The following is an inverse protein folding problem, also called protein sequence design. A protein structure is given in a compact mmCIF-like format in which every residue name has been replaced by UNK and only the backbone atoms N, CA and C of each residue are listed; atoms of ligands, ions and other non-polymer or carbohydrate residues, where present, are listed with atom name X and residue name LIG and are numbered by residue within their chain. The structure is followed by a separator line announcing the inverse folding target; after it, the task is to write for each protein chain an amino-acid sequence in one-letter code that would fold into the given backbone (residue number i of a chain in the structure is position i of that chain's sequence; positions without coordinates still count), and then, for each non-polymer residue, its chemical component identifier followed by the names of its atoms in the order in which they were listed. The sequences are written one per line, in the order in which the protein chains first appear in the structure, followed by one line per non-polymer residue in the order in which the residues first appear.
data_IF_854340170781
#
_entry.id   IF_854340170781
#
_cell.length_a   1.000
_cell.length_b   1.000
_cell.length_c   1.000
_cell.angle_alpha   90.00
_cell.angle_beta   90.00
_cell.angle_gamma   90.00
#
_symmetry.space_group_name_H-M   'P 1'
#
loop_
_entity.id
_entity.type
_entity.pdbx_description
1 polymer ?
#
# COMPACT_ATOMS: atom_id res chain seq x y z
N UNK A 1 1.81 18.01 -5.30
CA UNK A 1 1.79 19.87 -5.07
C UNK A 1 1.91 20.03 -3.60
N UNK A 2 1.63 19.05 -2.56
CA UNK A 2 2.48 19.23 -1.59
C UNK A 2 1.37 20.10 -0.40
N UNK A 3 0.39 20.36 -0.83
CA UNK A 3 -0.83 21.01 0.02
C UNK A 3 -1.46 20.16 1.06
N UNK A 4 -1.17 20.23 1.82
CA UNK A 4 -1.91 19.39 3.41
C UNK A 4 -2.39 20.12 4.22
N UNK A 5 -3.79 20.21 4.75
CA UNK A 5 -3.97 21.08 5.63
C UNK A 5 -4.71 20.03 6.76
N UNK A 6 -5.05 20.18 8.23
CA UNK A 6 -4.98 19.67 9.34
C UNK A 6 -6.47 20.35 9.63
N UNK A 7 -7.63 19.57 10.08
CA UNK A 7 -8.55 20.37 10.34
C UNK A 7 -9.11 19.74 11.74
N UNK A 8 -9.88 20.37 12.77
CA UNK A 8 -9.98 19.98 14.19
C UNK A 8 -11.36 20.17 13.76
N UNK A 9 -12.03 18.74 14.01
CA UNK A 9 -13.38 18.37 13.92
C UNK A 9 -14.19 18.92 15.00
N UNK A 10 -13.37 19.31 15.92
CA UNK A 10 -14.59 19.92 16.94
C UNK A 10 -14.41 21.11 17.23
N UNK A 11 -13.61 22.03 16.72
CA UNK A 11 -13.66 23.30 16.87
C UNK A 11 -13.38 23.91 15.27
N UNK A 12 -13.79 22.82 14.45
CA UNK A 12 -13.58 23.28 13.08
C UNK A 12 -12.61 24.22 12.38
N UNK A 13 -11.49 24.39 13.37
CA UNK A 13 -10.01 25.07 12.78
C UNK A 13 -9.45 24.03 12.03
N UNK A 14 -9.29 25.07 11.02
CA UNK A 14 -8.41 24.46 9.78
C UNK A 14 -6.58 24.99 10.55
N UNK A 15 -6.16 24.05 10.24
CA UNK A 15 -4.17 24.90 9.93
C UNK A 15 -3.81 24.33 8.26
N UNK A 16 -2.96 25.22 7.67
CA UNK A 16 -2.07 24.63 6.93
C UNK A 16 -0.57 24.14 7.26
N UNK A 17 -0.76 23.18 6.82
CA UNK A 17 0.59 22.53 7.32
C UNK A 17 1.53 21.62 6.62
N UNK A 18 1.58 22.66 5.56
CA UNK A 18 2.53 22.02 4.34
C UNK A 18 4.12 22.14 4.34
N UNK A 19 4.57 21.55 4.19
CA UNK A 19 6.42 21.68 4.15
C UNK A 19 6.57 23.15 3.31
N UNK A 20 7.48 24.21 4.39
CA UNK A 20 8.01 25.29 3.44
C UNK A 20 9.52 25.62 3.74
N UNK A 21 10.23 24.23 3.97
CA UNK A 21 11.64 24.49 4.27
C UNK A 21 12.27 24.08 2.91
N UNK A 22 13.07 23.20 2.44
CA UNK A 22 14.36 23.35 0.99
C UNK A 22 13.30 23.72 -0.17
N UNK A 23 14.07 24.45 -1.02
CA UNK A 23 13.04 24.73 -2.25
C UNK A 23 13.41 23.25 -3.34
N UNK A 24 13.98 22.78 -2.94
CA UNK A 24 14.41 21.68 -4.12
C UNK A 24 13.65 20.32 -3.62
N UNK A 25 12.65 20.60 -2.70
CA UNK A 25 11.55 19.47 -2.63
C UNK A 25 10.93 19.43 -2.74
N UNK A 26 10.16 18.44 -3.98
CA UNK A 26 9.64 18.08 -5.27
C UNK A 26 8.38 17.37 -4.85
N UNK A 27 7.11 17.68 -5.04
CA UNK A 27 5.83 16.92 -4.73
C UNK A 27 5.32 16.19 -5.99
N UNK A 28 4.48 15.02 -5.96
CA UNK A 28 3.91 14.24 -6.60
C UNK A 28 2.61 15.06 -6.54
N UNK A 29 1.97 15.39 -8.09
CA UNK A 29 0.38 15.46 -7.82
C UNK A 29 -0.47 14.78 -7.12
N UNK A 30 -0.15 13.37 -6.47
CA UNK A 30 -0.66 12.88 -5.18
C UNK A 30 0.40 12.58 -4.81
N UNK A 31 0.69 13.25 -3.86
CA UNK A 31 1.86 12.80 -2.46
C UNK A 31 1.15 12.49 -1.69
N UNK A 32 2.05 10.67 -1.33
CA UNK A 32 1.35 9.88 -0.07
C UNK A 32 1.94 11.08 1.26
N UNK A 33 1.03 10.29 2.27
CA UNK A 33 0.70 10.92 3.60
C UNK A 33 0.74 9.25 4.01
N UNK A 34 1.32 9.40 5.65
CA UNK A 34 0.89 8.57 6.58
C UNK A 34 1.05 8.93 7.94
N UNK A 35 0.41 8.12 8.43
CA UNK A 35 -0.11 8.68 10.03
C UNK A 35 1.11 7.26 10.71
N UNK A 36 1.83 7.60 11.38
CA UNK A 36 2.80 6.52 12.08
C UNK A 36 1.62 5.30 12.72
N UNK A 37 1.80 4.09 12.39
CA UNK A 37 0.97 3.11 13.43
C UNK A 37 1.00 3.46 15.04
N UNK A 38 2.38 3.69 15.25
CA UNK A 38 3.10 3.68 16.62
C UNK A 38 2.96 5.08 17.52
N UNK A 39 2.57 6.30 17.03
CA UNK A 39 2.36 7.35 17.57
C UNK A 39 1.53 8.64 16.32
N UNK A 40 0.40 8.31 16.60
CA UNK A 40 -0.89 9.52 15.95
C UNK A 40 -0.50 10.63 15.52
N UNK A 41 0.95 11.64 16.46
CA UNK A 41 1.26 13.02 16.49
C UNK A 41 2.66 12.69 14.99
N UNK A 42 2.63 11.49 14.67
CA UNK A 42 3.81 11.39 13.95
C UNK A 42 3.03 11.46 12.46
N UNK A 43 3.85 11.93 11.65
CA UNK A 43 3.42 12.32 9.90
C UNK A 43 4.18 12.38 9.36
N UNK A 44 4.11 11.24 8.09
CA UNK A 44 4.74 11.01 7.28
C UNK A 44 4.46 11.47 5.57
N UNK A 45 5.25 12.12 4.91
CA UNK A 45 4.73 12.71 3.74
C UNK A 45 6.20 12.64 2.58
N UNK A 46 5.39 12.22 1.38
CA UNK A 46 6.34 11.72 0.48
C UNK A 46 6.42 13.14 -0.40
N UNK A 47 7.73 13.19 0.12
CA UNK A 47 7.96 14.32 -1.61
C UNK A 47 9.08 13.54 -2.49
N UNK A 48 10.24 14.25 -3.44
CA UNK A 48 11.68 13.00 -3.55
C UNK A 48 12.54 12.67 -2.45
N UNK A 49 12.17 13.45 -1.08
CA UNK A 49 12.85 13.00 0.05
C UNK A 49 11.65 12.94 0.82
N UNK A 50 11.51 11.78 1.79
CA UNK A 50 10.76 12.14 2.68
C UNK A 50 10.97 12.32 4.07
N UNK A 51 9.48 13.54 3.98
CA UNK A 51 9.32 14.37 5.65
C UNK A 51 8.88 13.79 6.82
N UNK A 52 9.22 13.80 7.57
CA UNK A 52 8.76 13.42 8.55
C UNK A 52 8.11 14.66 9.94
N UNK A 53 6.83 14.72 10.57
CA UNK A 53 6.92 15.62 11.11
C UNK A 53 6.07 14.71 13.18
N UNK A 54 6.63 15.18 13.98
CA UNK A 54 6.35 14.65 15.09
C UNK A 54 4.88 15.42 16.09
N UNK A 55 4.60 16.71 15.41
CA UNK A 55 3.56 17.58 15.67
C UNK A 55 2.71 17.80 14.73
N UNK A 56 2.22 16.55 14.39
CA UNK A 56 1.04 16.71 13.54
C UNK A 56 1.11 17.49 12.50
N UNK A 57 2.43 17.65 11.67
CA UNK A 57 2.70 18.82 10.42
C UNK A 57 2.88 20.25 11.11
N UNK A 58 3.32 20.51 12.27
CA UNK A 58 4.06 21.89 12.73
C UNK A 58 5.16 21.89 12.90
N UNK A 59 6.36 20.74 12.57
CA UNK A 59 8.06 20.28 12.89
C UNK A 59 8.57 19.78 11.57
N UNK A 60 7.80 20.15 10.25
CA UNK A 60 8.77 18.82 9.17
C UNK A 60 10.25 18.96 9.01
N UNK A 61 10.95 17.65 9.17
CA UNK A 61 12.52 17.21 8.88
C UNK A 61 12.26 16.70 7.67
N UNK A 62 13.60 16.96 7.33
CA UNK A 62 13.73 15.91 6.18
C UNK A 62 14.78 14.93 6.89
N UNK A 63 13.66 13.65 6.48
CA UNK A 63 14.90 12.25 7.48
C UNK A 63 15.27 11.65 6.20
N UNK A 64 15.52 11.96 5.20
CA UNK A 64 16.31 11.23 3.88
C UNK A 64 16.70 11.73 2.53
N UNK A 65 17.99 11.53 1.88
CA UNK A 65 18.45 11.85 0.91
C UNK A 65 17.64 12.34 -0.16
N UNK A 66 16.90 12.46 -1.34
CA UNK A 66 16.22 12.33 -2.49
C UNK A 66 16.76 10.92 -2.95
N UNK A 67 15.28 10.47 -2.70
CA UNK A 67 15.05 8.60 -2.60
C UNK A 67 15.06 8.48 -4.17
N UNK A 68 14.42 9.25 -5.19
CA UNK A 68 14.35 8.97 -6.27
C UNK A 68 15.61 9.07 -7.20
N UNK A 69 16.75 9.40 -6.89
CA UNK A 69 18.18 9.08 -7.49
C UNK A 69 18.61 7.97 -7.92
N UNK A 70 19.19 7.92 -8.75
CA UNK A 70 19.57 6.80 -9.38
C UNK A 70 18.30 5.43 -10.06
N UNK A 71 17.34 6.00 -10.22
CA UNK A 71 16.27 5.11 -10.48
C UNK A 71 15.97 5.95 -11.99
N UNK A 72 15.68 4.73 -13.42
CA UNK A 72 15.35 4.81 -14.33
C UNK A 72 14.13 5.22 -14.71
N UNK A 73 13.91 6.26 -15.68
CA UNK A 73 12.20 6.07 -16.16
C UNK A 73 12.36 5.36 -17.55
N UNK A 74 11.53 4.42 -17.70
CA UNK A 74 11.38 4.19 -19.30
C UNK A 74 11.31 5.11 -20.34
N UNK A 75 11.91 4.75 -21.44
CA UNK A 75 12.29 5.79 -22.66
C UNK A 75 10.42 6.75 -23.04
N UNK A 76 10.73 7.81 -23.02
CA UNK A 76 9.31 8.30 -23.40
C UNK A 76 8.35 9.22 -22.04
N UNK A 77 8.52 8.47 -21.01
CA UNK A 77 8.09 8.52 -19.64
C UNK A 77 8.76 9.80 -19.31
N UNK A 78 7.73 10.48 -18.63
CA UNK A 78 7.60 11.92 -17.73
C UNK A 78 7.57 11.74 -16.44
N UNK A 79 8.66 11.26 -15.50
CA UNK A 79 8.70 11.27 -14.02
C UNK A 79 8.99 12.13 -13.70
N UNK A 80 8.15 12.72 -11.88
CA UNK A 80 8.59 13.58 -11.28
C UNK A 80 10.02 13.80 -10.54
N UNK A 81 10.21 11.80 -10.20
CA UNK A 81 11.28 11.95 -9.28
C UNK A 81 10.48 12.24 -7.89
N UNK A 82 9.75 11.24 -7.64
CA UNK A 82 9.07 11.41 -6.41
C UNK A 82 8.29 10.20 -5.70
N UNK A 83 8.77 10.41 -4.21
CA UNK A 83 7.86 9.28 -3.94
C UNK A 83 6.39 9.36 -3.76
N UNK A 84 5.56 7.66 -4.36
CA UNK A 84 4.65 7.40 -4.33
C UNK A 84 3.69 6.48 -3.39
N UNK A 85 4.52 6.24 -2.43
CA UNK A 85 4.01 5.16 -1.72
C UNK A 85 5.30 4.82 -0.33
N UNK A 86 4.38 5.08 0.53
CA UNK A 86 4.85 4.73 2.31
C UNK A 86 4.56 3.74 3.29
N UNK A 87 5.13 2.98 3.48
CA UNK A 87 4.84 2.22 4.60
C UNK A 87 5.94 2.28 5.60
N UNK A 88 5.50 2.39 6.88
CA UNK A 88 6.29 2.42 7.95
C UNK A 88 5.31 0.93 8.32
N UNK A 89 6.76 -0.04 9.22
CA UNK A 89 5.98 -1.30 9.91
C UNK A 89 5.14 -1.36 10.96
N UNK A 90 3.91 -1.79 11.22
CA UNK A 90 3.19 -1.77 12.31
C UNK A 90 3.73 -2.46 13.48
N UNK A 91 4.90 -3.26 13.26
CA UNK A 91 5.39 -4.29 14.09
C UNK A 91 6.84 -3.22 14.78
N UNK A 92 7.60 -2.36 14.21
CA UNK A 92 8.65 -1.59 14.24
C UNK A 92 8.60 -0.09 13.68
N UNK A 93 8.50 0.01 14.81
CA UNK A 93 8.92 1.69 14.53
C UNK A 93 10.07 2.22 13.58
N UNK A 94 10.07 3.09 13.13
CA UNK A 94 11.27 3.86 12.14
C UNK A 94 11.87 2.48 10.91
N UNK A 95 11.20 1.58 10.98
CA UNK A 95 11.06 0.56 9.73
C UNK A 95 9.91 1.24 8.23
N UNK A 96 10.83 1.70 7.84
CA UNK A 96 9.70 2.44 6.89
C UNK A 96 10.21 1.76 5.48
N UNK A 97 9.25 1.23 4.31
CA UNK A 97 9.37 1.61 3.02
C UNK A 97 8.73 2.35 2.19
N UNK A 98 9.74 2.78 1.02
CA UNK A 98 9.79 3.78 0.10
C UNK A 98 9.32 2.76 -1.61
N UNK A 99 8.19 3.94 -2.36
CA UNK A 99 8.60 3.45 -3.35
C UNK A 99 8.17 5.08 -4.30
N UNK A 100 8.79 4.48 -4.99
CA UNK A 100 8.86 6.04 -6.48
C UNK A 100 8.35 5.91 -7.33
N UNK A 101 8.17 7.15 -8.38
CA UNK A 101 7.48 7.11 -9.53
C UNK A 101 8.23 6.30 -10.76
N UNK A 102 9.97 6.35 -10.51
CA UNK A 102 11.06 6.17 -11.46
C UNK A 102 11.45 4.62 -10.72
N UNK A 103 10.48 3.69 -9.85
CA UNK A 103 10.71 2.77 -10.01
C UNK A 103 11.71 2.09 -8.85
N UNK A 104 12.54 3.06 -8.16
CA UNK A 104 13.10 2.91 -6.69
C UNK A 104 11.89 2.51 -5.76
N UNK A 105 12.73 1.00 -5.08
CA UNK A 105 12.41 0.25 -3.76
C UNK A 105 13.66 0.75 -2.70
N UNK A 106 12.86 1.72 -1.81
CA UNK A 106 13.69 2.24 -1.06
C UNK A 106 13.33 1.71 0.66
N UNK A 107 14.27 1.34 1.60
CA UNK A 107 14.69 1.00 2.72
C UNK A 107 15.30 1.93 4.05
N UNK A 108 14.71 2.53 5.26
CA UNK A 108 15.32 2.49 6.46
C UNK A 108 14.95 2.10 7.27
N UNK A 109 15.46 1.50 8.49
CA UNK A 109 15.63 0.57 9.70
C UNK A 109 15.62 0.62 10.68
N UNK A 110 15.87 2.45 10.75
CA UNK A 110 16.29 2.85 12.05
C UNK A 110 16.15 4.70 11.81
N UNK A 111 14.65 4.85 11.21
CA UNK A 111 14.00 5.58 11.45
C UNK A 111 14.23 7.09 10.84
N UNK A 112 14.81 6.64 9.48
CA UNK A 112 15.65 7.71 8.38
C UNK A 112 17.13 8.03 8.69
N UNK A 113 17.92 7.53 9.34
CA UNK A 113 19.37 7.82 9.72
C UNK A 113 20.34 7.18 8.50
N UNK A 114 20.23 5.69 7.87
CA UNK A 114 20.51 5.18 6.95
C UNK A 114 19.23 5.14 5.43
N UNK A 115 19.57 4.92 4.20
CA UNK A 115 18.81 4.72 3.71
C UNK A 115 19.44 3.28 2.37
N UNK A 116 18.71 2.27 2.01
CA UNK A 116 19.36 1.26 1.77
C UNK A 116 18.60 1.39 -0.17
N UNK A 117 18.70 1.43 -1.13
CA UNK A 117 18.37 1.58 -2.53
C UNK A 117 18.30 -0.28 -2.74
N UNK A 118 17.13 -0.97 -2.86
CA UNK A 118 16.50 -2.31 -2.93
C UNK A 118 16.25 -2.91 -4.70
N UNK A 119 16.53 -2.28 -5.17
CA UNK A 119 16.09 -2.60 -6.89
C UNK A 119 17.51 -3.36 -7.52
N UNK A 120 18.51 -3.71 -6.91
CA UNK A 120 19.44 -4.39 -7.47
C UNK A 120 19.30 -5.97 -7.03
N UNK A 121 18.02 -6.33 -5.99
CA UNK A 121 18.01 -7.53 -5.38
C UNK A 121 16.38 -7.89 -5.94
N UNK A 122 15.67 -7.03 -7.10
CA UNK A 122 14.52 -7.37 -7.66
C UNK A 122 14.38 -7.96 -8.81
N UNK A 123 14.12 -9.39 -8.91
CA UNK A 123 13.92 -10.38 -9.92
C UNK A 123 13.12 -9.09 -11.32
N UNK A 124 14.00 -8.96 -12.53
CA UNK A 124 13.01 -8.17 -14.12
C UNK A 124 13.25 -6.89 -13.54
N UNK A 125 13.36 -5.92 -12.54
CA UNK A 125 13.77 -4.60 -12.39
C UNK A 125 13.34 -4.06 -13.20
N UNK A 126 11.77 -4.40 -12.53
CA UNK A 126 10.63 -3.27 -13.55
C UNK A 126 10.82 -1.62 -13.31
N UNK A 127 11.14 -0.99 -14.39
CA UNK A 127 11.65 0.31 -15.00
C UNK A 127 10.14 1.24 -15.01
N UNK A 128 9.39 0.99 -13.94
CA UNK A 128 8.03 1.57 -13.65
C UNK A 128 7.62 2.21 -12.69
N UNK A 129 7.00 2.46 -12.34
CA UNK A 129 6.34 3.59 -11.30
C UNK A 129 5.70 2.07 -9.90
N UNK A 130 6.40 2.58 -8.97
CA UNK A 130 6.04 1.58 -7.80
C UNK A 130 5.05 1.99 -7.32
N UNK A 131 3.57 1.11 -7.34
CA UNK A 131 2.36 1.39 -7.01
C UNK A 131 2.16 1.53 -5.69
N UNK A 132 2.53 0.52 -5.03
CA UNK A 132 2.71 -0.20 -3.95
C UNK A 132 3.73 -0.62 -3.21
N UNK A 133 3.69 -0.51 -1.93
CA UNK A 133 4.81 -0.51 -1.02
C UNK A 133 4.15 -0.84 0.49
N UNK A 134 3.79 -2.31 0.71
CA UNK A 134 3.19 -2.85 1.95
C UNK A 134 4.00 -3.44 3.12
N UNK A 135 4.29 -3.00 4.32
CA UNK A 135 5.19 -3.45 5.47
C UNK A 135 3.77 -4.71 6.15
N UNK A 136 4.51 -6.24 6.62
CA UNK A 136 3.57 -6.91 6.46
C UNK A 136 3.23 -6.72 7.99
N UNK A 137 2.12 -6.99 8.59
CA UNK A 137 1.04 -6.73 9.60
C UNK A 137 2.07 -8.19 10.70
N UNK A 138 2.59 -8.87 10.18
CA UNK A 138 3.18 -10.49 10.87
C UNK A 138 4.63 -10.64 11.28
N UNK A 139 5.51 -10.51 10.27
CA UNK A 139 6.61 -9.99 10.34
C UNK A 139 7.62 -9.03 10.00
N UNK A 140 8.19 -8.29 10.82
CA UNK A 140 8.83 -6.94 10.15
C UNK A 140 9.89 -7.29 9.18
N UNK A 141 10.28 -8.33 8.69
CA UNK A 141 11.63 -9.14 7.96
C UNK A 141 10.70 -8.84 6.02
N UNK A 142 9.33 -9.17 6.23
CA UNK A 142 8.64 -9.26 5.12
C UNK A 142 7.89 -7.60 4.75
N UNK A 143 7.86 -7.55 3.31
CA UNK A 143 6.87 -6.78 3.03
C UNK A 143 6.69 -7.08 1.13
N UNK A 144 5.84 -6.47 0.87
CA UNK A 144 5.29 -6.51 -0.79
C UNK A 144 5.64 -5.51 -1.46
N UNK A 145 5.96 -5.59 -2.64
CA UNK A 145 5.64 -4.63 -4.06
C UNK A 145 4.88 -4.53 -4.68
N UNK A 146 4.51 -3.56 -5.25
CA UNK A 146 3.88 -4.07 -6.66
C UNK A 146 4.15 -2.61 -7.26
N UNK A 147 4.39 -2.83 -9.04
CA UNK A 147 4.47 -1.71 -10.14
C UNK A 147 3.52 -2.09 -10.57
N UNK A 148 3.16 -0.91 -11.19
CA UNK A 148 2.15 -0.02 -12.30
C UNK A 148 2.60 0.32 -13.44
N UNK A 149 2.90 -0.25 -15.00
CA UNK A 149 3.11 0.57 -15.92
C UNK A 149 1.74 1.77 -16.23
N UNK A 150 0.79 1.67 -15.76
CA UNK A 150 -0.26 2.48 -15.28
C UNK A 150 -0.37 3.07 -17.09
N UNK A 151 -1.59 4.47 -16.97
CA UNK A 151 -1.71 4.92 -18.16
C UNK A 151 -0.46 5.65 -19.07
N UNK A 152 0.75 5.72 -18.97
CA UNK A 152 2.31 6.52 -19.40
C UNK A 152 3.01 5.56 -19.27
N UNK A 153 3.17 4.11 -19.88
CA UNK A 153 3.55 3.42 -20.08
C UNK A 153 2.58 2.12 -20.67
N UNK A 154 2.22 2.69 -21.92
CA UNK A 154 1.08 2.14 -22.64
C UNK A 154 2.01 0.51 -22.85
N UNK A 155 2.98 0.31 -23.22
CA UNK A 155 3.23 -0.84 -23.52
C UNK A 155 4.11 -2.00 -22.61
N UNK A 156 3.84 -1.96 -21.21
CA UNK A 156 4.04 -2.40 -20.26
C UNK A 156 2.50 -2.41 -19.47
N UNK A 157 1.84 -3.86 -19.94
CA UNK A 157 0.84 -3.95 -18.84
C UNK A 157 0.92 -5.57 -17.78
N UNK A 158 2.44 -5.93 -17.90
CA UNK A 158 2.72 -7.02 -17.19
C UNK A 158 2.41 -7.11 -15.32
N UNK A 159 1.68 -8.00 -14.77
CA UNK A 159 1.34 -7.35 -13.37
C UNK A 159 2.84 -7.76 -13.04
N UNK A 160 3.43 -6.59 -11.83
CA UNK A 160 4.68 -6.64 -11.07
C UNK A 160 4.10 -7.04 -9.44
N UNK A 161 4.40 -8.09 -8.82
CA UNK A 161 4.46 -8.04 -7.36
C UNK A 161 5.89 -8.77 -6.89
N UNK A 162 5.68 -8.66 -5.81
CA UNK A 162 7.13 -8.88 -4.94
C UNK A 162 7.22 -9.03 -3.94
N UNK A 163 7.63 -10.18 -3.05
CA UNK A 163 7.26 -10.33 -1.67
C UNK A 163 9.02 -10.96 -1.41
N UNK A 164 9.22 -10.13 -0.10
CA UNK A 164 10.89 -10.61 -0.02
C UNK A 164 10.09 -10.97 2.03
N UNK A 165 11.23 -11.92 2.75
CA UNK A 165 11.05 -12.05 4.15
C UNK A 165 12.39 -11.75 4.92
N UNK A 166 13.29 -11.30 4.03
CA UNK A 166 14.65 -10.82 4.67
C UNK A 166 15.11 -8.99 4.25
N UNK A 167 13.96 -8.53 4.85
CA UNK A 167 14.41 -6.60 4.19
C UNK A 167 15.15 -6.45 3.46
N UNK A 168 14.05 -7.13 2.36
CA UNK A 168 14.88 -6.44 0.94
C UNK A 168 15.78 -7.58 0.19
N UNK A 169 16.90 -8.14 0.94
CA UNK A 169 17.86 -8.93 0.26
C UNK A 169 17.51 -9.90 -0.85
N UNK A 170 16.52 -10.24 -0.76
CA UNK A 170 16.31 -11.32 -1.79
C UNK A 170 14.21 -11.14 -1.61
N UNK A 171 14.04 -11.19 -3.13
CA UNK A 171 12.47 -11.26 -4.02
C UNK A 171 12.09 -12.69 -4.36
N UNK A 172 10.71 -12.76 -4.31
CA UNK A 172 10.50 -13.72 -4.83
C UNK A 172 9.37 -13.01 -6.01
N UNK A 173 9.16 -13.32 -6.78
CA UNK A 173 7.66 -12.99 -7.97
C UNK A 173 6.32 -13.56 -7.20
N UNK A 174 5.31 -12.95 -7.21
CA UNK A 174 4.26 -13.75 -6.35
C UNK A 174 3.49 -13.43 -7.71
N UNK A 175 2.80 -13.54 -8.83
CA UNK A 175 2.13 -13.32 -9.61
C UNK A 175 1.21 -14.55 -10.47
N UNK A 176 1.43 -16.11 -9.77
CA UNK A 176 1.03 -16.85 -10.50
C UNK A 176 -0.70 -16.60 -10.37
N UNK A 177 -1.58 -16.60 -11.23
CA UNK A 177 -2.90 -16.59 -11.63
C UNK A 177 -3.46 -15.13 -11.93
N UNK A 178 -2.15 -14.42 -11.95
CA UNK A 178 -2.19 -13.08 -12.49
C UNK A 178 -2.61 -13.38 -13.71
N UNK A 179 -3.37 -12.43 -15.04
CA UNK A 179 -3.38 -12.02 -16.17
C UNK A 179 -2.21 -11.43 -16.69
N UNK A 180 -1.60 -11.71 -17.67
CA UNK A 180 -0.34 -11.20 -18.00
C UNK A 180 -0.68 -9.62 -18.76
N UNK A 181 -2.19 -8.82 -18.56
CA UNK A 181 -2.43 -8.07 -18.87
C UNK A 181 -3.17 -6.70 -18.22
N UNK A 182 -2.31 -6.92 -16.96
CA UNK A 182 -3.29 -6.64 -15.75
C UNK A 182 -2.21 -5.61 -14.92
N UNK A 183 -1.91 -4.70 -14.76
CA UNK A 183 -0.97 -3.98 -14.00
C UNK A 183 -1.56 -3.82 -12.94
N UNK A 184 -0.52 -4.04 -11.80
CA UNK A 184 -1.11 -3.91 -10.44
C UNK A 184 -0.79 -2.76 -9.26
N UNK A 185 -2.47 -1.91 -9.10
CA UNK A 185 -2.00 -1.20 -8.66
C UNK A 185 -2.01 -1.07 -6.85
N UNK A 186 -2.14 -1.98 -5.94
CA UNK A 186 -2.30 -1.97 -5.01
C UNK A 186 -2.35 -3.41 -4.38
N UNK A 187 -1.82 -3.90 -3.38
CA UNK A 187 -1.84 -5.12 -2.67
C UNK A 187 -2.04 -4.72 -1.26
N UNK A 188 -2.32 -5.55 -0.48
CA UNK A 188 -2.44 -5.55 1.16
C UNK A 188 -2.72 -6.95 1.65
N UNK A 189 -1.93 -7.35 2.73
CA UNK A 189 -1.67 -8.05 3.76
C UNK A 189 -3.12 -8.09 4.71
N UNK A 190 -3.62 -9.07 5.13
CA UNK A 190 -4.58 -9.36 6.20
C UNK A 190 -4.17 -8.92 7.59
N UNK A 191 -4.66 -8.03 8.48
CA UNK A 191 -3.23 -8.12 9.34
C UNK A 191 -3.97 -9.46 10.64
N UNK A 192 -5.26 -10.04 10.29
CA UNK A 192 -5.06 -11.24 11.24
C UNK A 192 -4.95 -12.66 10.33
N UNK A 193 -4.88 -12.92 8.95
CA UNK A 193 -4.72 -13.85 8.41
C UNK A 193 -3.12 -13.45 7.80
N UNK A 194 -1.90 -14.22 8.07
CA UNK A 194 -0.50 -14.08 7.30
C UNK A 194 -0.62 -14.56 5.75
N UNK A 195 -1.66 -15.55 5.15
CA UNK A 195 -1.90 -15.95 4.10
C UNK A 195 -2.49 -15.50 3.20
N UNK A 196 -3.75 -14.23 4.17
CA UNK A 196 -4.77 -13.28 3.31
C UNK A 196 -3.90 -12.66 2.32
N UNK A 197 -3.91 -12.54 1.33
CA UNK A 197 -3.62 -11.29 0.39
C UNK A 197 -4.24 -10.86 -0.17
N UNK A 198 -4.81 -9.48 -0.71
CA UNK A 198 -5.42 -8.53 -1.69
C UNK A 198 -4.65 -8.16 -2.94
N UNK A 199 -4.96 -8.43 -3.64
CA UNK A 199 -4.64 -7.42 -5.02
C UNK A 199 -5.65 -6.37 -5.91
N UNK A 200 -5.02 -5.26 -6.08
CA UNK A 200 -6.35 -4.82 -7.10
C UNK A 200 -5.75 -4.23 -8.05
N UNK A 201 -6.40 -4.39 -9.65
CA UNK A 201 -5.23 -4.58 -10.73
C UNK A 201 -6.13 -3.40 -11.25
N UNK A 202 -5.53 -3.29 -12.56
CA UNK A 202 -6.53 -2.08 -13.36
C UNK A 202 -7.69 -2.49 -14.21
N UNK A 203 -8.43 -3.73 -13.63
CA UNK A 203 -9.44 -4.03 -13.95
C UNK A 203 -10.18 -5.84 -13.05
N UNK A 204 -9.78 -6.06 -12.03
CA UNK A 204 -10.39 -6.55 -10.50
C UNK A 204 -9.43 -6.48 -9.80
N UNK A 205 -10.24 -6.69 -8.91
CA UNK A 205 -9.50 -7.58 -7.51
C UNK A 205 -8.97 -9.13 -7.51
N UNK A 206 -7.77 -9.80 -7.06
CA UNK A 206 -7.59 -11.04 -7.20
C UNK A 206 -7.27 -11.36 -5.28
N UNK A 207 -7.68 -12.36 -4.90
CA UNK A 207 -7.63 -13.03 -3.73
C UNK A 207 -6.66 -13.95 -3.48
N UNK A 208 -5.35 -13.77 -2.67
CA UNK A 208 -4.79 -15.07 -2.57
C UNK A 208 -4.71 -15.66 -0.84
N UNK A 209 -4.85 -16.67 -0.62
CA UNK A 209 -4.75 -17.92 0.68
C UNK A 209 -3.83 -18.56 1.15
N UNK A 210 -2.72 -18.24 0.33
CA UNK A 210 -1.66 -19.04 0.91
C UNK A 210 -0.33 -17.85 0.60
N UNK A 211 -0.60 -16.51 0.89
CA UNK A 211 0.66 -15.82 1.02
C UNK A 211 1.04 -15.31 -0.25
N UNK A 212 0.55 -15.42 -0.91
CA UNK A 212 1.04 -15.09 -2.70
C UNK A 212 1.26 -15.93 -3.38
N UNK A 213 1.33 -16.99 -3.08
CA UNK A 213 1.42 -18.29 -4.03
C UNK A 213 0.42 -18.61 -5.15
N UNK A 214 -0.96 -18.18 -5.10
CA UNK A 214 -1.80 -18.42 -6.39
C UNK A 214 -2.48 -17.23 -5.79
N UNK A 215 -2.80 -16.50 -7.08
CA UNK A 215 -3.99 -15.61 -6.92
C UNK A 215 -5.56 -16.03 -7.63
N UNK A 216 -6.42 -15.92 -7.02
CA UNK A 216 -7.85 -16.24 -7.42
C UNK A 216 -8.62 -14.64 -7.71
N UNK A 217 -8.72 -14.39 -8.94
CA UNK A 217 -10.59 -13.40 -8.97
C UNK A 217 -11.16 -13.37 -7.81
N UNK A 218 -11.41 -12.56 -7.19
CA UNK A 218 -12.37 -12.17 -6.02
C UNK A 218 -13.37 -11.09 -6.66
N UNK A 219 -14.49 -12.17 -7.90
CA UNK A 219 -15.33 -11.39 -8.47
C UNK A 219 -16.73 -11.69 -7.74
N UNK A 220 -17.51 -11.17 -7.25
CA UNK A 220 -18.76 -11.16 -6.70
C UNK A 220 -19.87 -10.49 -8.04
N UNK A 221 -20.44 -9.28 -7.52
CA UNK A 221 -21.24 -8.35 -8.25
C UNK A 221 -20.64 -7.29 -8.75
N UNK A 222 -19.51 -7.38 -8.63
CA UNK A 222 -18.35 -6.32 -8.93
C UNK A 222 -18.39 -6.07 -10.33
N UNK A 223 -18.47 -5.01 -11.36
CA UNK A 223 -18.34 -5.08 -12.59
C UNK A 223 -16.41 -5.13 -12.97
N UNK A 224 -15.95 -5.54 -13.89
CA UNK A 224 -14.69 -4.81 -14.43
C UNK A 224 -14.46 -3.73 -13.99
N UNK A 225 -13.27 -2.74 -13.44
CA UNK A 225 -13.03 -1.50 -12.81
C UNK A 225 -12.07 -1.60 -12.73
N UNK A 226 -11.03 -0.62 -12.51
CA UNK A 226 -9.51 -0.40 -12.26
C UNK A 226 -9.92 0.01 -10.78
N UNK A 227 -8.94 -1.08 -10.14
CA UNK A 227 -8.85 -0.73 -8.40
C UNK A 227 -7.80 0.03 -8.51
N UNK A 228 -7.99 1.41 -6.97
CA UNK A 228 -7.26 3.03 -7.33
C UNK A 228 -6.53 1.98 -6.44
N UNK A 229 -7.29 1.98 -5.10
CA UNK A 229 -6.54 1.28 -3.89
C UNK A 229 -7.60 0.90 -2.75
N UNK A 230 -7.34 -0.19 -1.86
CA UNK A 230 -7.72 -1.00 -0.83
C UNK A 230 -7.09 -0.79 0.41
N UNK A 231 -7.84 -0.96 1.47
CA UNK A 231 -8.34 -0.54 2.99
C UNK A 231 -8.62 -1.54 3.32
N UNK A 232 -8.36 -2.58 4.57
CA UNK A 232 -9.01 -3.54 5.12
C UNK A 232 -9.30 -2.93 6.52
N UNK A 233 -10.38 -2.92 7.28
CA UNK A 233 -10.47 -2.17 8.31
C UNK A 233 -10.71 -2.73 9.67
N UNK A 234 -9.63 -2.19 10.53
CA UNK A 234 -9.14 -2.96 11.61
C UNK A 234 -9.81 -3.51 12.66
N UNK A 235 -11.05 -3.10 12.57
CA UNK A 235 -12.39 -3.40 13.67
C UNK A 235 -13.28 -4.21 13.16
N UNK A 236 -13.74 -3.89 11.77
CA UNK A 236 -14.83 -4.17 11.25
C UNK A 236 -14.64 -5.28 10.18
N UNK A 237 -13.80 -5.94 9.92
CA UNK A 237 -13.29 -6.81 9.11
C UNK A 237 -13.37 -6.56 7.97
N UNK A 238 -13.91 -5.23 6.96
CA UNK A 238 -14.23 -5.05 6.15
C UNK A 238 -12.77 -4.49 4.91
N UNK A 239 -13.28 -5.45 3.80
CA UNK A 239 -12.21 -4.76 2.59
C UNK A 239 -12.91 -3.82 1.77
N UNK A 240 -12.62 -2.57 2.18
CA UNK A 240 -12.87 -1.19 1.24
C UNK A 240 -11.88 -0.93 0.41
N UNK A 241 -12.46 -1.04 -0.91
CA UNK A 241 -12.08 -0.93 -2.25
C UNK A 241 -12.43 0.57 -3.08
N UNK A 242 -11.76 1.25 -3.33
CA UNK A 242 -11.56 2.59 -3.93
C UNK A 242 -10.98 1.93 -5.42
N UNK A 243 -12.36 2.44 -6.08
CA UNK A 243 -12.20 1.99 -7.57
C UNK A 243 -12.64 3.89 -8.30
N UNK A 244 -11.75 3.76 -9.72
CA UNK A 244 -12.07 4.75 -10.36
C UNK A 244 -13.20 4.91 -11.13
N UNK A 245 -13.61 5.77 -10.66
CA UNK A 245 -15.11 6.03 -11.37
C UNK A 245 -16.42 5.57 -11.44
N UNK A 246 -16.45 4.29 -10.04
CA UNK A 246 -17.15 3.68 -10.09
C UNK A 246 -17.20 3.57 -8.38
N UNK A 247 -17.03 4.52 -7.76
CA UNK A 247 -17.24 4.54 -6.08
C UNK A 247 -16.77 3.27 -5.42
N UNK A 248 -17.36 3.39 -4.35
CA UNK A 248 -16.54 2.78 -2.82
C UNK A 248 -17.66 1.19 -3.31
N UNK A 249 -16.58 0.28 -2.76
CA UNK A 249 -16.97 -0.99 -2.28
C UNK A 249 -16.66 -1.32 -1.09
N UNK A 250 -17.11 -2.62 -0.97
CA UNK A 250 -16.97 -2.81 0.71
C UNK A 250 -17.72 -4.11 0.61
N UNK A 251 -16.81 -4.96 1.32
CA UNK A 251 -16.59 -6.64 1.34
C UNK A 251 -16.97 -6.98 2.75
N UNK A 252 -17.19 -7.54 3.74
CA UNK A 252 -17.11 -8.48 5.22
C UNK A 252 -16.40 -9.74 4.80
N UNK A 253 -14.79 -9.44 5.15
CA UNK A 253 -13.71 -10.53 5.02
C UNK A 253 -13.61 -11.61 5.83
N UNK A 254 -14.29 -11.55 6.92
CA UNK A 254 -14.48 -12.16 8.47
C UNK A 254 -14.20 -13.58 8.06
N UNK A 255 -14.78 -14.22 6.92
CA UNK A 255 -15.07 -15.42 6.62
C UNK A 255 -13.71 -15.99 5.82
N UNK A 256 -13.06 -15.25 5.23
CA UNK A 256 -11.83 -15.53 4.51
C UNK A 256 -10.80 -15.43 5.30
N UNK A 257 -10.98 -14.59 6.57
CA UNK A 257 -10.08 -14.84 7.97
C UNK A 257 -9.50 -15.65 7.98
N UNK A 258 -10.82 -16.97 8.50
CA UNK A 258 -10.51 -18.04 9.02
C UNK A 258 -9.94 -19.12 8.19
N UNK A 259 -10.07 -18.84 6.77
CA UNK A 259 -9.58 -19.80 6.10
C UNK A 259 -7.87 -19.93 6.13
N UNK A 260 -7.70 -20.47 6.76
CA UNK A 260 -5.98 -20.80 7.01
C UNK A 260 -5.74 -22.26 6.50
N UNK A 261 -4.38 -22.65 6.23
CA UNK A 261 -4.61 -23.73 6.02
C UNK A 261 -4.65 -25.23 6.32
N UNK A 262 -5.01 -24.69 7.41
CA UNK A 262 -5.56 -25.85 8.80
C UNK A 262 -6.79 -26.08 7.91
N UNK A 263 -7.73 -25.13 8.11
CA UNK A 263 -9.34 -24.96 8.04
C UNK A 263 -9.45 -25.04 6.95
N UNK A 264 -8.59 -24.93 5.27
CA UNK A 264 -8.89 -25.58 3.81
C UNK A 264 -8.91 -26.88 3.72
N UNK A 265 -7.88 -27.49 4.82
CA UNK A 265 -7.44 -28.67 4.89
C UNK A 265 -8.97 -29.72 5.45
N UNK A 266 -9.38 -28.95 5.71
CA UNK A 266 -10.83 -29.52 6.43
C UNK A 266 -12.13 -30.18 5.62
N UNK A 267 -12.54 -31.26 5.89
CA UNK A 267 -13.72 -31.99 4.86
C UNK A 267 -15.21 -30.92 5.32
N UNK A 268 -14.92 -30.68 6.24
CA UNK A 268 -16.24 -29.61 7.10
C UNK A 268 -15.59 -28.39 8.03
N UNK A 269 -16.20 -27.40 7.63
CA UNK A 269 -15.74 -25.91 8.56
C UNK A 269 -17.27 -24.82 8.85
N UNK A 270 -17.09 -25.03 10.28
CA UNK A 270 -18.41 -23.67 10.44
C UNK A 270 -17.72 -22.43 11.01
N UNK A 271 -18.09 -21.87 10.28
CA UNK A 271 -17.50 -20.02 10.54
C UNK A 271 -17.94 -19.53 11.53
N UNK A 272 -17.10 -18.58 12.08
CA UNK A 272 -18.02 -18.06 13.24
C UNK A 272 -18.79 -16.74 12.93
N UNK A 273 -19.73 -16.97 13.35
CA UNK A 273 -20.93 -16.00 13.19
C UNK A 273 -20.97 -15.09 14.30
N UNK A 274 -20.86 -13.95 13.97
CA UNK A 274 -20.81 -12.41 14.86
C UNK A 274 -22.11 -12.15 14.74
N UNK A 275 -22.33 -11.37 15.86
CA UNK A 275 -23.59 -11.22 16.70
C UNK A 275 -23.94 -10.37 15.42
N UNK A 276 -25.76 -10.59 15.87
CA UNK A 276 -26.06 -9.37 14.87
C UNK A 276 -27.02 -8.03 15.51
N UNK A 277 -26.97 -7.37 15.36
CA UNK A 277 -27.56 -6.18 15.85
C UNK A 277 -29.12 -6.08 15.10
N UNK A 278 -30.18 -6.68 16.17
CA UNK A 278 -31.76 -6.86 15.43
C UNK A 278 -31.95 -5.25 15.60
N UNK A 279 -31.93 -4.23 14.94
CA UNK A 279 -32.95 -2.79 14.94
C UNK A 279 -34.25 -3.27 15.12
N UNK A 280 -34.92 -3.21 16.19
CA UNK A 280 -36.33 -2.89 15.79
C UNK A 280 -36.75 -1.24 16.22
N UNK A 281 -37.59 -1.02 14.90
CA UNK A 281 -38.00 0.35 15.45
C UNK A 281 -38.96 0.12 15.83
N UNK A 282 -39.21 0.87 17.16
CA UNK A 282 -40.51 1.20 17.67
C UNK A 282 -40.77 2.73 17.52
N UNK A 283 -41.98 2.03 16.21
CA UNK A 283 -42.82 2.72 15.72
C UNK A 283 -44.01 2.99 17.15
N UNK A 284 -44.15 4.54 17.87
CA UNK A 284 -44.61 5.08 18.66
C UNK A 284 -45.70 5.75 18.07
#
# INVERSE_FOLDING_TARGET
NGSISRNDQKTGVRKNIRYRGNPDVRFNFIAPILISPHNSNVIFHGANMLLRSEFRGEDWQEISPDLSLGGEAAEGRRVNGTITTIAESPLVAGLIWVGTDNGNVQLTQNGGENWARLNDNLPDSPVTKVSRVEASHHDPATAYVSFSGGRRDRHDLKPYVYKTTDYGATWAKIVNGLPEDEPVNVIREDHTNPNLLFIGTAKAIYVSLDGGGSWTSLRNNMPNVPIHDMVIHPRENDLVVATYGRSFWIADISVLQELTPDVIAKQEHLFKLEPQVLWISSRG
#
